data_IF_301275045570
#
_entry.id   IF_301275045570
#
_cell.length_a   1.000
_cell.length_b   1.000
_cell.length_c   1.000
_cell.angle_alpha   90.00
_cell.angle_beta   90.00
_cell.angle_gamma   90.00
#
_symmetry.space_group_name_H-M   'P 1'
#
loop_
_entity.id
_entity.type
_entity.pdbx_description
1 polymer ?
#
# COMPACT_ATOMS: atom_id res chain seq x y z
N UNK A 1 -17.45 -16.77 1.79
CA UNK A 1 -16.42 -16.97 0.46
C UNK A 1 -16.71 -16.61 -0.35
N UNK A 2 -18.55 -16.18 -1.18
CA UNK A 2 -18.61 -15.91 -2.29
C UNK A 2 -18.27 -14.25 -2.61
N UNK A 3 -18.93 -13.47 -1.75
CA UNK A 3 -18.22 -12.21 -1.35
C UNK A 3 -16.42 -12.47 -1.39
N UNK A 4 -15.64 -12.76 -0.02
CA UNK A 4 -14.39 -13.06 -0.98
C UNK A 4 -13.89 -13.22 -2.18
N UNK A 5 -14.39 -14.36 -2.40
CA UNK A 5 -13.49 -14.51 -3.97
C UNK A 5 -14.08 -13.41 -4.91
N UNK A 6 -15.10 -12.49 -4.84
CA UNK A 6 -15.38 -11.58 -5.91
C UNK A 6 -14.65 -10.50 -5.33
N UNK A 7 -14.27 -10.20 -4.40
CA UNK A 7 -13.27 -9.38 -3.69
C UNK A 7 -12.05 -9.56 -4.45
N UNK A 8 -11.62 -10.45 -3.93
CA UNK A 8 -10.05 -11.10 -4.51
C UNK A 8 -10.17 -11.18 -6.27
N UNK A 9 -10.97 -11.45 -6.51
CA UNK A 9 -11.17 -11.31 -8.34
C UNK A 9 -10.76 -9.77 -8.88
N UNK A 10 -11.44 -8.90 -8.65
CA UNK A 10 -11.79 -7.30 -8.60
C UNK A 10 -9.98 -7.15 -8.24
N UNK A 11 -9.51 -7.49 -7.40
CA UNK A 11 -8.67 -7.08 -6.61
C UNK A 11 -7.04 -7.42 -7.77
N UNK A 12 -7.22 -8.86 -8.22
CA UNK A 12 -6.30 -9.26 -8.81
C UNK A 12 -6.42 -8.95 -10.59
N UNK A 13 -7.66 -8.02 -10.60
CA UNK A 13 -7.86 -7.73 -11.83
C UNK A 13 -6.93 -6.12 -11.98
N UNK A 14 -7.47 -5.35 -10.68
CA UNK A 14 -6.86 -4.08 -10.61
C UNK A 14 -5.23 -4.29 -10.38
N UNK A 15 -4.84 -5.20 -10.23
CA UNK A 15 -3.04 -5.88 -10.27
C UNK A 15 -2.62 -6.31 -11.86
N UNK A 16 -3.67 -6.99 -12.11
CA UNK A 16 -3.14 -6.87 -13.76
C UNK A 16 -3.51 -5.74 -14.52
N UNK A 17 -4.42 -5.36 -14.68
CA UNK A 17 -4.68 -3.71 -15.59
C UNK A 17 -3.65 -3.24 -15.12
N UNK A 18 -3.23 -2.87 -13.96
CA UNK A 18 -2.08 -2.06 -13.34
C UNK A 18 -0.55 -2.18 -14.29
N UNK A 19 -0.29 -3.60 -14.31
CA UNK A 19 0.63 -3.93 -14.78
C UNK A 19 0.95 -3.93 -16.02
N UNK A 20 -0.50 -4.28 -16.73
CA UNK A 20 -0.26 -4.67 -18.56
C UNK A 20 -1.15 -3.80 -19.36
N UNK A 21 -1.83 -2.35 -18.52
CA UNK A 21 -3.03 -1.72 -19.65
C UNK A 21 -1.91 -0.66 -19.99
N UNK A 22 -2.18 -0.48 -21.49
CA UNK A 22 -2.00 0.86 -22.43
C UNK A 22 -1.95 0.32 -23.67
N UNK A 23 -1.46 1.54 -24.18
CA UNK A 23 -1.95 1.18 -25.46
C UNK A 23 -1.45 0.29 -26.72
N UNK A 24 -2.45 -0.06 -27.04
CA UNK A 24 -2.03 -1.03 -28.70
C UNK A 24 -1.67 -0.47 -29.05
N UNK A 25 -0.84 -1.09 -30.64
CA UNK A 25 -0.16 -0.45 -32.07
C UNK A 25 -0.69 0.06 -33.06
N UNK A 26 -2.24 -0.27 -32.68
CA UNK A 26 -3.11 0.56 -33.68
C UNK A 26 -3.51 2.02 -32.62
N UNK A 27 -3.03 2.37 -31.45
CA UNK A 27 -3.68 3.64 -30.72
C UNK A 27 -4.80 2.85 -29.81
N UNK A 28 -5.40 1.66 -29.92
CA UNK A 28 -6.43 1.42 -28.82
C UNK A 28 -6.48 1.00 -27.62
N UNK A 29 -6.79 2.02 -26.11
CA UNK A 29 -6.94 1.66 -25.32
C UNK A 29 -7.09 0.67 -24.49
N UNK A 30 -5.98 -0.34 -24.41
CA UNK A 30 -6.22 -2.02 -24.07
C UNK A 30 -6.27 -2.19 -22.11
N UNK A 31 -7.17 -3.02 -21.88
CA UNK A 31 -6.82 -3.86 -20.66
C UNK A 31 -6.05 -5.23 -20.41
N UNK A 32 -6.54 -5.79 -19.65
CA UNK A 32 -6.27 -7.81 -19.97
C UNK A 32 -7.59 -8.22 -20.71
N UNK A 33 -7.04 -9.29 -20.96
CA UNK A 33 -8.61 -10.72 -21.02
C UNK A 33 -9.15 -10.58 -20.05
N UNK A 34 -10.37 -11.09 -19.79
CA UNK A 34 -11.71 -10.91 -18.86
C UNK A 34 -11.90 -11.91 -18.81
N UNK A 35 -12.19 -13.38 -17.78
CA UNK A 35 -12.05 -14.28 -17.47
C UNK A 35 -13.13 -14.25 -16.15
N UNK A 36 -14.02 -14.67 -16.70
CA UNK A 36 -15.43 -14.73 -15.54
C UNK A 36 -15.77 -16.37 -15.03
N UNK A 37 -15.53 -16.87 -15.74
CA UNK A 37 -15.79 -18.93 -15.54
C UNK A 37 -14.49 -19.36 -15.78
N UNK A 38 -14.99 -20.40 -14.65
CA UNK A 38 -13.91 -21.41 -14.49
C UNK A 38 -13.39 -21.64 -15.76
N UNK A 39 -11.78 -21.83 -16.09
CA UNK A 39 -11.42 -22.57 -17.25
C UNK A 39 -10.98 -23.54 -17.03
N UNK A 40 -10.72 -24.52 -17.73
CA UNK A 40 -10.13 -26.05 -17.95
C UNK A 40 -9.56 -26.16 -18.99
N UNK A 41 -8.61 -27.37 -18.74
CA UNK A 41 -8.00 -27.41 -20.07
C UNK A 41 -8.28 -27.53 -21.44
N UNK A 42 -9.42 -27.67 -21.79
CA UNK A 42 -10.36 -27.27 -22.93
C UNK A 42 -10.52 -25.65 -23.33
N UNK A 43 -10.35 -24.81 -22.38
CA UNK A 43 -10.79 -23.52 -23.18
C UNK A 43 -9.81 -23.13 -23.67
N UNK A 44 -10.15 -22.09 -24.43
CA UNK A 44 -9.30 -21.11 -25.18
C UNK A 44 -9.24 -20.02 -24.52
N UNK A 45 -7.52 -20.69 -24.44
CA UNK A 45 -6.83 -19.08 -23.15
C UNK A 45 -6.51 -18.61 -24.21
N UNK A 46 -6.27 -18.00 -25.45
CA UNK A 46 -5.79 -17.02 -26.55
C UNK A 46 -7.21 -16.01 -26.76
N UNK A 47 -7.53 -15.96 -25.68
CA UNK A 47 -8.62 -14.35 -25.65
C UNK A 47 -7.65 -12.89 -25.91
N UNK A 48 -8.36 -12.44 -26.91
CA UNK A 48 -8.01 -10.74 -27.14
C UNK A 48 -7.79 -10.40 -25.86
N UNK A 49 -6.97 -8.85 -25.48
CA UNK A 49 -6.94 -7.73 -24.71
C UNK A 49 -8.25 -7.19 -24.44
N UNK A 50 -8.92 -7.21 -23.68
CA UNK A 50 -10.86 -6.14 -23.50
C UNK A 50 -9.76 -4.72 -23.65
N UNK A 51 -10.82 -4.01 -23.75
CA UNK A 51 -11.13 -2.52 -23.60
C UNK A 51 -10.42 -2.02 -21.90
N UNK A 52 -9.74 -1.08 -21.68
CA UNK A 52 -9.06 -0.66 -20.51
C UNK A 52 -10.61 -0.34 -19.48
N UNK A 53 -11.96 0.28 -20.48
CA UNK A 53 -12.79 0.52 -19.71
C UNK A 53 -13.62 -0.76 -19.58
N UNK A 54 -13.67 -1.32 -20.08
CA UNK A 54 -14.54 -2.93 -20.21
C UNK A 54 -13.62 -3.94 -18.47
N UNK A 55 -12.51 -3.48 -18.49
CA UNK A 55 -11.50 -3.99 -17.32
C UNK A 55 -11.85 -3.26 -16.10
N UNK A 56 -11.88 -1.65 -15.78
CA UNK A 56 -12.44 -1.06 -14.81
C UNK A 56 -13.54 -1.35 -14.55
N UNK A 57 -14.67 -1.74 -15.08
CA UNK A 57 -16.75 -2.08 -15.14
C UNK A 57 -15.90 -3.89 -14.71
N UNK A 58 -15.39 -4.53 -15.00
CA UNK A 58 -15.31 -5.48 -14.56
C UNK A 58 -15.13 -5.70 -12.84
N UNK A 59 -13.40 -4.56 -12.74
CA UNK A 59 -13.14 -4.51 -11.41
C UNK A 59 -14.68 -3.59 -10.30
N UNK A 60 -15.36 -2.98 -10.90
CA UNK A 60 -16.21 -2.29 -9.91
C UNK A 60 -17.18 -3.48 -9.79
N UNK A 61 -17.66 -4.28 -10.87
CA UNK A 61 -18.81 -4.92 -10.41
C UNK A 61 -18.68 -5.83 -9.89
N UNK A 62 -17.26 -6.53 -9.81
CA UNK A 62 -16.37 -7.39 -8.26
C UNK A 62 -16.54 -7.01 -7.59
N UNK A 63 -15.85 -5.96 -7.22
CA UNK A 63 -15.86 -5.11 -5.67
C UNK A 63 -17.35 -4.50 -5.44
N UNK A 64 -18.69 -4.44 -5.96
CA UNK A 64 -19.92 -4.22 -5.47
C UNK A 64 -20.20 -5.51 -5.15
N UNK A 65 -20.30 -6.98 -6.01
CA UNK A 65 -20.58 -7.86 -5.54
C UNK A 65 -20.04 -8.47 -4.09
N UNK A 66 -19.01 -8.10 -3.83
CA UNK A 66 -18.21 -8.19 -2.68
C UNK A 66 -18.72 -7.17 -1.56
N UNK A 67 -18.76 -5.93 -1.81
CA UNK A 67 -19.63 -5.00 -0.79
C UNK A 67 -21.07 -5.50 -0.25
N UNK A 68 -21.60 -6.14 -1.13
CA UNK A 68 -22.99 -6.34 -1.36
C UNK A 68 -22.86 -7.89 -0.01
N UNK A 69 -22.03 -8.45 0.20
CA UNK A 69 -21.76 -9.99 0.49
C UNK A 69 -21.38 -9.88 1.79
N UNK A 70 -20.36 -9.03 1.91
CA UNK A 70 -19.87 -8.86 3.17
C UNK A 70 -19.61 -8.02 3.96
N UNK A 71 -19.77 -7.64 5.65
CA UNK A 71 -19.58 -6.74 6.36
C UNK A 71 -18.39 -5.77 5.86
N UNK A 72 -18.37 -4.80 6.22
CA UNK A 72 -17.36 -3.67 5.68
C UNK A 72 -16.22 -3.98 6.89
N UNK A 73 -16.52 -4.06 8.25
CA UNK A 73 -15.57 -4.51 9.13
C UNK A 73 -16.08 -6.03 10.02
N UNK A 74 -14.92 -7.03 10.06
CA UNK A 74 -15.53 -8.44 10.70
C UNK A 74 -15.83 -7.75 11.95
N UNK A 75 -16.15 -7.70 12.99
CA UNK A 75 -16.44 -7.07 14.21
C UNK A 75 -17.15 -8.35 15.20
N UNK A 76 -16.91 -9.18 16.49
CA UNK A 76 -18.29 -9.37 17.01
C UNK A 76 -19.67 -8.26 17.38
N UNK A 77 -20.79 -8.91 17.18
CA UNK A 77 -22.29 -8.09 17.38
C UNK A 77 -22.63 -8.44 18.72
N UNK A 78 -23.35 -7.75 19.56
CA UNK A 78 -24.22 -8.28 20.81
C UNK A 78 -25.58 -7.46 20.20
N UNK A 79 -26.35 -8.27 20.62
CA UNK A 79 -28.17 -7.96 20.46
C UNK A 79 -28.51 -8.44 18.96
N UNK A 80 -28.26 -8.25 18.22
CA UNK A 80 -29.14 -8.72 16.91
C UNK A 80 -27.67 -8.91 15.70
N UNK A 81 -28.13 -9.37 15.23
CA UNK A 81 -27.51 -9.55 13.28
C UNK A 81 -27.38 -8.35 12.78
N UNK A 82 -26.56 -7.66 12.19
CA UNK A 82 -26.97 -6.61 11.03
C UNK A 82 -28.14 -6.72 10.05
N UNK A 83 -28.65 -5.66 9.43
CA UNK A 83 -29.79 -5.84 8.88
C UNK A 83 -29.38 -6.15 7.78
N UNK A 84 -28.32 -5.89 6.92
CA UNK A 84 -28.12 -6.68 5.64
C UNK A 84 -27.71 -8.13 5.72
N UNK A 85 -27.46 -8.48 7.23
CA UNK A 85 -27.65 -10.26 7.24
C UNK A 85 -28.42 -11.12 7.53
N UNK A 86 -29.62 -10.54 8.06
CA UNK A 86 -30.59 -10.98 8.98
C UNK A 86 -31.02 -12.36 8.28
N UNK A 87 -30.95 -11.65 6.53
CA UNK A 87 -31.92 -12.72 5.58
C UNK A 87 -30.81 -14.36 5.54
N UNK A 88 -29.62 -14.10 6.21
CA UNK A 88 -28.74 -15.46 6.25
C UNK A 88 -29.13 -15.61 7.23
N UNK A 89 -29.26 -15.42 8.67
CA UNK A 89 -29.06 -15.63 9.72
C UNK A 89 -29.65 -14.59 10.85
N UNK A 90 -30.66 -15.52 12.12
CA UNK A 90 -31.26 -14.43 12.92
C UNK A 90 -30.20 -14.54 14.42
N UNK A 91 -29.17 -15.31 14.24
CA UNK A 91 -28.06 -16.13 15.62
C UNK A 91 -26.93 -15.09 15.40
N UNK A 92 -26.65 -14.74 16.54
CA UNK A 92 -25.70 -13.42 16.69
C UNK A 92 -24.28 -14.86 16.63
N UNK A 93 -24.16 -16.22 17.47
CA UNK A 93 -23.09 -16.61 17.62
C UNK A 93 -22.70 -17.44 16.17
N UNK A 94 -24.15 -17.61 15.50
CA UNK A 94 -23.68 -17.93 13.90
C UNK A 94 -22.85 -16.78 13.05
N UNK A 95 -23.36 -15.85 13.62
CA UNK A 95 -22.43 -14.68 12.38
C UNK A 95 -21.46 -14.35 13.17
N UNK A 96 -21.20 -14.25 14.33
CA UNK A 96 -19.59 -14.13 14.72
C UNK A 96 -18.78 -15.22 14.49
N UNK A 97 -19.53 -16.00 14.41
CA UNK A 97 -17.90 -17.63 14.17
C UNK A 97 -17.89 -17.07 12.59
N UNK A 98 -18.41 -16.56 11.56
CA UNK A 98 -18.75 -16.17 10.41
C UNK A 98 -17.62 -14.78 10.26
N UNK A 99 -18.50 -14.29 10.49
CA UNK A 99 -18.34 -12.58 10.12
C UNK A 99 -17.85 -11.77 11.17
N UNK A 100 -17.65 -12.77 12.65
CA UNK A 100 -16.87 -11.81 13.85
C UNK A 100 -15.75 -11.21 13.97
N UNK A 101 -14.82 -11.11 14.58
CA UNK A 101 -13.40 -10.72 14.66
C UNK A 101 -12.26 -11.83 14.77
N UNK A 102 -12.93 -13.23 14.79
CA UNK A 102 -11.76 -13.89 14.36
C UNK A 102 -11.53 -14.00 12.64
N UNK A 103 -12.22 -13.26 11.53
CA UNK A 103 -11.91 -13.17 10.21
C UNK A 103 -11.79 -11.87 9.86
N UNK A 104 -10.97 -10.60 10.97
CA UNK A 104 -10.82 -9.43 10.89
C UNK A 104 -9.34 -9.30 9.79
N UNK A 105 -8.43 -10.40 9.62
CA UNK A 105 -7.64 -10.49 8.90
C UNK A 105 -8.10 -11.05 6.93
N UNK A 106 -9.16 -11.15 6.91
CA UNK A 106 -9.88 -11.99 5.71
C UNK A 106 -10.86 -10.37 4.88
N UNK A 107 -10.60 -10.72 3.28
CA UNK A 107 -11.12 -9.95 2.82
C UNK A 107 -12.87 -9.27 2.78
N UNK A 108 -13.24 -7.99 3.28
CA UNK A 108 -14.41 -7.09 3.90
C UNK A 108 -14.27 -6.25 2.98
N UNK A 109 -15.62 -5.53 2.89
CA UNK A 109 -16.20 -4.77 2.64
C UNK A 109 -15.29 -3.47 2.74
N UNK A 110 -14.82 -2.89 3.39
CA UNK A 110 -13.81 -1.49 3.46
C UNK A 110 -12.57 -2.34 2.07
N UNK A 111 -11.79 -2.85 2.43
CA UNK A 111 -10.79 -3.63 1.56
C UNK A 111 -11.39 -3.44 0.03
N UNK A 112 -12.80 -4.04 -0.39
CA UNK A 112 -13.37 -3.55 -1.84
C UNK A 112 -13.53 -1.82 -1.40
N UNK A 113 -13.86 -0.56 -1.05
CA UNK A 113 -13.68 -0.08 -1.57
C UNK A 113 -12.66 0.60 -1.40
N UNK A 114 -11.52 0.40 -0.73
CA UNK A 114 -10.05 0.48 -0.60
C UNK A 114 -9.62 0.60 -2.12
N UNK A 115 -9.97 -0.70 -2.63
CA UNK A 115 -9.54 -1.27 -3.94
C UNK A 115 -10.52 -0.21 -5.05
N UNK A 116 -11.48 0.15 -5.16
CA UNK A 116 -12.68 1.25 -5.61
C UNK A 116 -11.55 2.09 -6.04
N UNK A 117 -11.49 3.00 -4.44
CA UNK A 117 -10.49 3.99 -4.74
C UNK A 117 -9.39 3.93 -5.66
N UNK A 118 -8.56 2.69 -5.26
CA UNK A 118 -7.50 2.62 -6.36
C UNK A 118 -7.75 2.31 -7.51
N UNK A 119 -8.52 2.24 -8.23
CA UNK A 119 -8.82 1.69 -9.48
C UNK A 119 -9.38 3.12 -10.18
N UNK A 120 -10.12 3.76 -9.07
CA UNK A 120 -10.72 5.02 -9.42
C UNK A 120 -9.29 6.07 -9.85
N UNK A 121 -8.63 6.19 -9.33
CA UNK A 121 -7.41 6.90 -8.86
C UNK A 121 -6.18 6.61 -10.19
N UNK A 122 -6.04 5.18 -10.74
CA UNK A 122 -5.49 4.72 -11.71
C UNK A 122 -6.44 5.39 -12.70
N UNK A 123 -7.40 5.04 -12.87
CA UNK A 123 -8.02 4.81 -14.52
C UNK A 123 -8.01 6.22 -14.52
N UNK A 124 -7.87 7.52 -13.74
CA UNK A 124 -8.29 8.55 -13.43
C UNK A 124 -6.80 9.30 -14.27
N UNK A 125 -5.85 8.38 -14.18
CA UNK A 125 -4.41 9.25 -14.26
C UNK A 125 -4.48 9.75 -15.74
N UNK A 126 -2.97 10.40 -16.02
CA UNK A 126 -3.22 10.91 -17.56
C UNK A 126 -2.80 10.03 -18.29
N UNK A 127 -1.85 8.97 -17.83
CA UNK A 127 -1.47 7.68 -18.78
C UNK A 127 -2.57 7.39 -19.74
N UNK A 128 -3.33 7.21 -19.04
CA UNK A 128 -4.98 6.74 -19.46
C UNK A 128 -5.76 7.45 -19.95
N UNK A 129 -5.54 8.60 -20.53
CA UNK A 129 -6.22 9.60 -21.06
C UNK A 129 -6.74 9.45 -21.97
N UNK A 130 -7.72 8.76 -22.62
CA UNK A 130 -8.61 8.54 -23.93
C UNK A 130 -10.22 8.99 -23.68
N UNK A 131 -10.61 9.00 -24.91
CA UNK A 131 -12.15 9.14 -25.20
C UNK A 131 -13.17 7.75 -25.00
N UNK A 132 -11.88 6.89 -24.82
CA UNK A 132 -12.76 5.53 -24.62
C UNK A 132 -12.58 5.31 -22.80
N UNK A 133 -11.78 6.37 -22.13
CA UNK A 133 -11.48 6.65 -20.64
C UNK A 133 -12.99 7.40 -20.31
N UNK A 134 -13.81 6.55 -19.49
CA UNK A 134 -14.86 7.11 -18.92
C UNK A 134 -14.56 8.00 -17.64
N UNK A 135 -13.50 7.81 -17.39
CA UNK A 135 -12.99 8.00 -15.45
C UNK A 135 -12.61 9.53 -15.54
N UNK A 136 -12.99 9.93 -14.41
CA UNK A 136 -12.58 11.62 -13.83
C UNK A 136 -11.90 11.44 -12.41
N UNK A 137 -11.33 12.39 -12.55
CA UNK A 137 -10.56 12.96 -10.96
C UNK A 137 -11.79 13.21 -10.05
N UNK A 138 -12.73 13.66 -10.63
CA UNK A 138 -13.95 13.30 -9.76
C UNK A 138 -14.55 12.14 -9.03
N UNK A 139 -14.55 11.11 -9.54
CA UNK A 139 -15.11 10.33 -9.57
C UNK A 139 -13.74 9.19 -8.35
N UNK A 140 -12.52 9.54 -8.68
CA UNK A 140 -11.41 9.04 -7.96
C UNK A 140 -11.70 9.83 -6.31
N UNK A 141 -12.07 10.99 -6.08
CA UNK A 141 -11.97 11.81 -4.89
C UNK A 141 -13.33 11.37 -5.05
N UNK A 142 -14.37 11.09 -4.97
CA UNK A 142 -15.92 10.45 -4.70
C UNK A 142 -15.39 8.74 -3.87
N UNK A 143 -14.78 8.19 -4.60
CA UNK A 143 -14.87 7.20 -4.27
C UNK A 143 -13.47 6.96 -2.80
N UNK A 144 -12.79 7.69 -3.04
CA UNK A 144 -12.03 8.04 -1.50
C UNK A 144 -12.84 8.59 -0.18
N UNK A 145 -13.39 9.89 -1.00
CA UNK A 145 -14.20 10.19 0.43
C UNK A 145 -15.27 8.94 1.10
N UNK A 146 -15.88 8.19 0.17
CA UNK A 146 -16.48 7.19 0.79
C UNK A 146 -15.66 6.47 1.42
N UNK A 147 -14.44 6.54 1.34
CA UNK A 147 -14.04 5.17 2.93
C UNK A 147 -13.55 6.55 3.70
N UNK A 148 -12.79 8.33 3.72
CA UNK A 148 -13.09 8.16 4.72
C UNK A 148 -13.97 8.81 5.82
N UNK A 149 -15.71 8.77 4.80
CA UNK A 149 -16.28 9.44 5.47
C UNK A 149 -16.73 7.83 6.66
N UNK A 150 -17.03 7.23 5.69
CA UNK A 150 -17.08 5.73 6.65
C UNK A 150 -16.42 5.54 7.80
N UNK A 151 -15.07 5.94 8.01
CA UNK A 151 -14.00 6.29 8.97
C UNK A 151 -13.86 7.31 10.30
N UNK A 152 -15.15 8.16 9.72
CA UNK A 152 -15.44 9.18 10.41
C UNK A 152 -15.07 10.78 9.91
N UNK A 153 -14.87 10.51 8.71
CA UNK A 153 -14.47 12.27 8.00
C UNK A 153 -13.32 12.15 8.25
N UNK A 154 -12.40 13.22 8.17
CA UNK A 154 -11.37 13.77 8.91
C UNK A 154 -10.67 13.53 9.99
N UNK A 155 -11.44 13.68 11.25
CA UNK A 155 -11.43 13.22 13.03
C UNK A 155 -10.85 11.88 12.80
N UNK A 156 -11.52 10.86 11.88
CA UNK A 156 -11.46 9.05 11.56
C UNK A 156 -9.80 9.01 11.52
N UNK A 157 -9.43 10.11 10.78
CA UNK A 157 -7.68 9.81 10.17
C UNK A 157 -6.90 9.70 11.33
N UNK A 158 -5.45 8.41 11.06
CA UNK A 158 -4.82 8.17 12.14
C UNK A 158 -4.32 9.63 12.48
N UNK A 159 -4.07 10.00 14.12
CA UNK A 159 -3.14 10.79 14.13
C UNK A 159 -1.77 10.96 14.03
N UNK A 160 -1.59 9.41 14.12
CA UNK A 160 0.08 8.69 14.02
C UNK A 160 0.79 8.65 13.02
N UNK A 161 -0.27 9.30 11.59
CA UNK A 161 -0.29 9.13 10.53
C UNK A 161 1.35 8.49 10.02
N UNK A 162 1.74 7.88 9.01
CA UNK A 162 3.12 7.37 8.57
C UNK A 162 3.80 6.61 9.93
N UNK A 163 3.46 6.28 10.74
CA UNK A 163 3.76 5.81 12.13
C UNK A 163 3.51 4.12 12.09
N UNK A 164 2.68 3.70 11.34
CA UNK A 164 2.15 2.32 11.36
C UNK A 164 3.01 1.14 11.30
N UNK A 165 4.45 1.27 11.09
CA UNK A 165 5.45 0.59 10.99
C UNK A 165 6.23 0.36 11.96
N UNK A 166 5.90 1.64 13.23
CA UNK A 166 7.32 1.45 14.40
C UNK A 166 7.00 0.95 15.60
N UNK A 167 8.18 0.41 15.58
CA UNK A 167 7.98 -0.71 16.77
C UNK A 167 7.52 -0.69 18.18
N UNK A 168 6.65 0.40 18.35
CA UNK A 168 5.71 0.82 19.17
C UNK A 168 4.52 0.37 19.09
N UNK A 169 4.22 0.38 17.82
CA UNK A 169 2.35 0.21 17.29
C UNK A 169 2.62 -1.69 17.16
N UNK A 170 3.82 -2.01 16.47
CA UNK A 170 4.04 -3.36 16.15
C UNK A 170 3.60 -4.29 17.40
N UNK A 171 4.49 -3.82 18.46
CA UNK A 171 4.89 -4.63 19.67
C UNK A 171 3.06 -4.54 20.40
N UNK A 172 2.62 -3.83 20.32
CA UNK A 172 1.54 -3.25 21.05
C UNK A 172 -0.19 -3.58 20.64
N UNK A 173 0.25 -3.92 19.36
CA UNK A 173 -0.90 -4.18 18.25
C UNK A 173 -1.50 -5.57 18.66
N UNK A 174 -2.96 -5.86 19.00
CA UNK A 174 -3.36 -7.18 18.77
C UNK A 174 -3.48 -8.02 17.96
N UNK A 175 -3.35 -9.39 18.27
CA UNK A 175 -3.48 -10.30 16.99
C UNK A 175 -4.78 -9.78 16.20
N UNK A 176 -5.15 -9.88 15.05
CA UNK A 176 -6.30 -9.17 13.96
C UNK A 176 -6.36 -7.89 14.08
N UNK A 177 -5.70 -7.17 15.18
CA UNK A 177 -6.25 -5.71 14.83
C UNK A 177 -5.14 -4.76 13.72
N UNK A 178 -5.93 -4.09 13.31
CA UNK A 178 -4.81 -3.44 12.27
C UNK A 178 -4.37 -2.10 13.20
N UNK A 179 -3.38 -1.29 12.80
CA UNK A 179 -3.13 0.16 13.15
C UNK A 179 -4.16 0.79 12.88
N UNK A 180 -4.60 2.30 13.07
CA UNK A 180 -5.53 3.34 12.84
C UNK A 180 -5.32 3.37 10.96
N UNK A 181 -3.84 3.62 10.86
CA UNK A 181 -3.53 3.57 9.29
C UNK A 181 -4.10 2.71 8.37
N UNK A 182 -4.52 1.34 8.42
CA UNK A 182 -4.11 0.47 8.03
C UNK A 182 -5.81 -0.12 7.75
N UNK A 183 -6.19 -0.27 6.58
CA UNK A 183 -7.44 -1.28 5.94
C UNK A 183 -6.94 -2.41 5.91
N UNK A 184 -5.73 -3.07 6.02
CA UNK A 184 -5.65 -4.46 5.63
C UNK A 184 -4.45 -5.24 6.09
N UNK A 185 -3.88 -6.28 6.63
CA UNK A 185 -2.46 -6.29 7.10
C UNK A 185 -2.06 -7.63 6.75
N UNK A 186 -0.76 -7.94 6.89
CA UNK A 186 -0.56 -9.98 6.77
C UNK A 186 -0.79 -10.03 8.33
N UNK A 187 -0.98 -11.27 8.87
CA UNK A 187 -0.48 -11.16 10.04
C UNK A 187 0.67 -10.92 10.49
N UNK A 188 0.88 -11.08 12.00
CA UNK A 188 2.20 -11.03 12.41
C UNK A 188 2.92 -11.84 12.64
N UNK A 189 4.06 -11.82 11.88
CA UNK A 189 5.13 -13.09 11.71
C UNK A 189 6.15 -13.71 13.29
N UNK A 190 6.38 -15.00 12.65
CA UNK A 190 7.42 -14.52 13.53
C UNK A 190 8.75 -14.15 13.39
N UNK A 191 9.38 -13.52 14.26
CA UNK A 191 10.61 -12.57 14.02
C UNK A 191 11.84 -12.82 12.78
N UNK A 192 11.93 -12.12 12.00
CA UNK A 192 12.90 -11.88 10.92
C UNK A 192 13.53 -10.72 10.87
N UNK A 193 14.51 -10.40 9.77
CA UNK A 193 15.16 -8.99 9.99
C UNK A 193 15.82 -8.83 8.21
N UNK A 194 14.61 -9.85 7.43
CA UNK A 194 15.04 -10.01 6.01
C UNK A 194 14.87 -8.54 5.40
N UNK A 195 13.87 -8.08 5.77
CA UNK A 195 13.84 -6.55 5.00
C UNK A 195 14.61 -5.93 5.45
N UNK A 196 15.49 -5.89 6.69
CA UNK A 196 15.93 -4.53 7.13
C UNK A 196 17.43 -5.32 6.59
N UNK A 197 17.80 -6.37 6.76
CA UNK A 197 19.16 -6.88 5.88
C UNK A 197 19.27 -6.94 4.90
N UNK A 198 18.08 -6.81 3.98
CA UNK A 198 18.49 -6.24 2.20
C UNK A 198 18.32 -5.15 1.61
N UNK A 199 17.66 -4.38 2.93
CA UNK A 199 17.70 -2.64 2.49
C UNK A 199 18.30 -1.58 3.63
N UNK A 200 18.24 -1.83 4.59
CA UNK A 200 19.41 -1.05 5.58
C UNK A 200 20.44 -0.78 4.81
N UNK A 201 21.40 0.78 4.52
CA UNK A 201 22.61 1.14 4.15
C UNK A 201 23.58 -0.13 5.12
N UNK A 202 24.66 -0.25 4.17
CA UNK A 202 26.40 -0.78 4.49
C UNK A 202 26.17 -0.40 6.09
N UNK A 203 26.06 0.97 6.62
CA UNK A 203 27.02 1.36 7.90
C UNK A 203 25.75 0.34 9.11
N UNK A 204 24.43 0.32 8.36
CA UNK A 204 23.37 -0.83 9.60
C UNK A 204 23.72 -2.50 8.70
N UNK A 205 24.72 -2.66 8.41
CA UNK A 205 24.84 -4.05 8.06
C UNK A 205 24.13 -4.22 6.41
N UNK A 206 23.52 -3.32 6.22
CA UNK A 206 22.32 -3.90 5.25
C UNK A 206 22.87 -4.11 3.75
N UNK A 207 22.00 -4.41 2.65
CA UNK A 207 22.42 -5.16 1.33
C UNK A 207 22.35 -3.61 0.30
N UNK A 208 21.64 -2.65 1.01
CA UNK A 208 20.93 -1.42 0.20
C UNK A 208 20.10 -1.66 -1.02
N UNK A 209 19.03 -2.50 -1.23
CA UNK A 209 19.15 -3.18 -2.61
C UNK A 209 17.87 -2.41 -3.08
N UNK A 210 17.16 -2.13 -2.23
CA UNK A 210 16.06 -0.93 -2.62
C UNK A 210 16.63 0.40 -2.60
N UNK A 211 16.92 1.52 -3.96
CA UNK A 211 17.65 2.52 -3.83
C UNK A 211 16.12 3.84 -4.53
N UNK A 212 15.55 4.45 -4.10
CA UNK A 212 14.46 5.58 -4.55
C UNK A 212 15.32 6.51 -5.85
N UNK A 213 14.62 6.37 -6.46
CA UNK A 213 15.19 7.29 -7.38
C UNK A 213 15.05 8.81 -7.35
N UNK A 214 15.83 9.99 -7.64
CA UNK A 214 16.07 10.99 -7.69
C UNK A 214 14.61 11.82 -7.73
N UNK A 215 13.92 11.27 -9.12
CA UNK A 215 12.83 11.86 -9.37
C UNK A 215 11.20 11.38 -8.42
N UNK A 216 11.10 9.88 -7.72
CA UNK A 216 10.73 9.85 -6.48
C UNK A 216 11.04 10.94 -5.79
N UNK A 217 12.37 11.29 -4.93
CA UNK A 217 12.42 12.26 -4.03
C UNK A 217 11.84 13.83 -3.68
N UNK A 218 12.07 14.30 -5.79
CA UNK A 218 11.29 15.28 -6.03
C UNK A 218 9.84 15.08 -6.17
N UNK A 219 9.03 13.91 -6.04
CA UNK A 219 7.75 14.31 -5.85
C UNK A 219 7.48 14.86 -4.80
N UNK A 220 8.02 14.51 -3.59
CA UNK A 220 7.96 15.27 -2.33
C UNK A 220 7.42 16.08 -1.87
N UNK A 221 6.66 17.14 -1.83
CA UNK A 221 6.77 18.32 -1.47
C UNK A 221 7.01 19.27 -0.30
N UNK A 222 7.06 20.32 -0.30
CA UNK A 222 7.87 21.16 0.74
C UNK A 222 6.84 20.96 1.81
N UNK A 223 6.87 21.16 3.38
CA UNK A 223 6.00 21.15 4.00
C UNK A 223 4.44 21.84 4.31
N UNK A 224 4.85 23.26 3.13
CA UNK A 224 3.60 23.67 3.47
C UNK A 224 2.91 23.29 2.03
N UNK A 225 3.14 22.22 1.46
CA UNK A 225 2.48 21.25 0.68
C UNK A 225 2.46 21.80 -1.01
N UNK A 226 3.38 22.48 -1.48
CA UNK A 226 3.81 22.88 -2.62
C UNK A 226 4.76 22.05 -2.99
N UNK A 227 4.61 21.57 -4.43
CA UNK A 227 5.84 20.79 -5.09
C UNK A 227 7.10 21.54 -5.08
N UNK A 228 8.23 21.25 -5.08
CA UNK A 228 9.62 21.68 -5.15
C UNK A 228 10.16 23.13 -6.04
N UNK A 229 9.35 22.37 -7.63
CA UNK A 229 9.75 23.71 -8.67
C UNK A 229 8.44 24.67 -8.54
N UNK A 230 7.29 24.48 -7.68
CA UNK A 230 6.48 25.87 -7.47
C UNK A 230 7.10 27.07 -7.13
N UNK A 231 6.91 28.53 -7.40
CA UNK A 231 7.75 29.26 -6.83
C UNK A 231 7.21 29.58 -5.37
N UNK A 232 6.08 29.04 -5.10
CA UNK A 232 5.39 29.15 -3.59
C UNK A 232 6.28 28.35 -2.52
N UNK A 233 6.76 27.42 -3.16
CA UNK A 233 7.53 26.11 -2.69
C UNK A 233 8.30 26.46 -1.04
N UNK A 234 9.10 27.94 -1.76
CA UNK A 234 10.66 27.78 -0.50
C UNK A 234 11.62 26.86 -0.65
N UNK A 235 11.38 26.24 -2.09
CA UNK A 235 12.58 25.08 -2.18
C UNK A 235 14.30 25.96 -2.03
N UNK A 236 14.96 25.52 -1.06
CA UNK A 236 16.53 25.76 -1.21
C UNK A 236 17.63 24.40 -2.17
N UNK A 237 17.57 24.56 -3.33
CA UNK A 237 18.58 23.48 -3.66
C UNK A 237 19.89 23.40 -2.96
N UNK A 238 20.52 24.13 -2.25
CA UNK A 238 21.67 24.57 -1.36
C UNK A 238 21.57 23.27 0.04
N UNK A 239 19.70 23.08 0.39
CA UNK A 239 19.67 22.92 1.68
C UNK A 239 18.44 21.56 1.30
N UNK A 240 18.08 20.34 0.33
CA UNK A 240 17.24 20.43 -0.68
C UNK A 240 16.34 18.94 0.51
N UNK A 241 17.17 18.88 1.88
CA UNK A 241 16.20 18.00 2.90
C UNK A 241 15.34 19.03 3.64
N UNK A 242 16.22 20.36 3.94
CA UNK A 242 14.87 21.36 4.99
C UNK A 242 13.52 21.70 4.50
N UNK A 243 12.60 21.36 5.34
CA UNK A 243 11.29 22.31 5.35
C UNK A 243 10.55 21.00 4.41
N UNK A 244 10.80 20.17 3.71
CA UNK A 244 10.37 19.32 3.06
C UNK A 244 8.49 18.85 4.01
N UNK A 245 8.44 17.63 3.04
CA UNK A 245 7.02 17.45 3.69
C UNK A 245 7.82 15.70 5.13
N UNK A 246 7.16 16.13 6.15
CA UNK A 246 7.73 15.00 6.91
C UNK A 246 8.06 13.44 6.13
N UNK A 247 7.18 12.66 5.40
CA UNK A 247 7.14 11.44 4.83
C UNK A 247 8.30 11.32 4.01
N UNK A 248 8.99 12.52 3.49
CA UNK A 248 10.24 12.35 3.04
C UNK A 248 11.35 11.68 3.73
N UNK A 249 11.75 12.13 5.29
CA UNK A 249 12.69 11.45 5.95
C UNK A 249 11.64 10.33 6.51
N UNK A 250 10.56 9.88 6.55
CA UNK A 250 10.10 8.74 7.15
C UNK A 250 10.39 8.01 6.24
N UNK A 251 10.36 8.17 4.93
CA UNK A 251 9.99 6.92 3.54
C UNK A 251 11.65 6.96 3.10
N UNK A 252 12.37 7.72 3.60
CA UNK A 252 13.95 7.45 2.44
C UNK A 252 14.98 7.90 3.58
N UNK A 253 15.84 6.82 3.20
CA UNK A 253 17.08 8.05 3.82
C UNK A 253 18.00 8.85 2.64
N UNK A 254 18.33 10.02 3.04
CA UNK A 254 19.23 10.28 2.09
C UNK A 254 20.14 11.07 3.34
N UNK A 255 21.11 11.77 2.90
CA UNK A 255 22.76 11.75 3.37
C UNK A 255 22.02 13.05 4.40
N UNK A 256 22.48 12.96 6.11
CA UNK A 256 22.31 13.27 6.89
C UNK A 256 21.55 12.65 7.86
N UNK A 257 20.25 11.88 6.95
CA UNK A 257 19.73 11.47 7.36
C UNK A 257 19.80 10.44 9.37
N UNK A 258 19.44 10.89 10.31
CA UNK A 258 19.33 10.39 11.50
C UNK A 258 18.36 9.00 12.18
N UNK A 259 18.67 7.83 12.80
CA UNK A 259 18.22 7.07 13.00
C UNK A 259 18.45 7.27 14.82
N UNK A 260 17.64 7.72 15.83
CA UNK A 260 17.44 8.11 16.74
C UNK A 260 18.35 6.72 17.70
N UNK A 261 17.38 6.11 17.57
CA UNK A 261 17.17 4.50 18.12
C UNK A 261 18.35 4.17 18.46
N UNK A 262 19.66 4.28 17.14
CA UNK A 262 21.09 3.54 17.23
C UNK A 262 22.06 4.73 17.41
N UNK A 263 21.82 6.41 17.60
CA UNK A 263 22.14 7.23 17.33
C UNK A 263 23.74 7.46 15.95
N UNK A 264 23.07 7.19 15.06
CA UNK A 264 23.67 6.91 13.47
C UNK A 264 23.23 7.83 12.83
N UNK A 265 24.01 8.79 12.08
CA UNK A 265 23.89 9.41 11.08
C UNK A 265 23.88 8.89 9.78
N UNK A 266 23.20 8.40 8.39
CA UNK A 266 23.79 7.89 7.25
C UNK A 266 24.22 9.29 6.49
N UNK A 267 25.43 8.70 6.05
CA UNK A 267 26.83 9.64 5.19
C UNK A 267 26.96 8.76 4.17
N UNK A 268 26.13 9.96 2.70
CA UNK A 268 26.12 9.30 1.96
C UNK A 268 27.53 10.15 1.12
N UNK A 269 27.98 10.53 1.32
CA UNK A 269 29.27 11.57 0.71
C UNK A 269 30.45 10.62 0.61
N UNK A 270 31.14 11.51 -0.41
CA UNK A 270 32.41 10.28 -1.27
C UNK A 270 33.25 10.08 -0.38
N UNK A 271 33.70 8.83 -0.51
CA UNK A 271 34.65 7.87 0.57
C UNK A 271 33.93 7.21 1.96
N UNK A 272 32.60 7.41 2.25
CA UNK A 272 31.96 6.67 3.08
C UNK A 272 31.15 5.72 2.53
N UNK A 273 31.15 4.70 3.84
CA UNK A 273 30.71 3.07 3.56
C UNK A 273 29.07 2.82 2.65
N UNK A 274 28.49 4.39 2.86
CA UNK A 274 26.48 4.49 2.63
C UNK A 274 26.73 5.44 1.22
N UNK A 275 28.13 5.75 0.79
CA UNK A 275 28.57 6.87 -0.53
C UNK A 275 27.90 5.67 -1.90
N UNK A 276 27.52 6.66 -2.84
CA UNK A 276 26.99 6.11 -3.88
C UNK A 276 28.33 5.30 -4.48
N UNK A 277 27.97 3.64 -4.96
CA UNK A 277 28.98 2.83 -5.37
C UNK A 277 30.30 2.64 -4.44
N UNK A 278 30.39 2.37 -3.41
CA UNK A 278 31.33 2.61 -2.74
C UNK A 278 31.39 1.23 -1.81
N UNK A 279 30.58 0.43 -1.89
CA UNK A 279 30.05 -1.23 -0.94
C UNK A 279 29.99 -1.56 -2.05
N UNK A 280 30.85 -2.85 -2.68
CA UNK A 280 30.35 -3.41 -3.58
C UNK A 280 29.26 -3.93 -3.47
N UNK A 281 27.89 -3.93 -4.75
CA UNK A 281 26.90 -4.55 -4.32
C UNK A 281 26.01 -4.28 -2.97
N UNK A 282 26.03 -3.43 -2.45
CA UNK A 282 25.47 -2.95 -1.11
C UNK A 282 25.19 -1.22 -0.71
N UNK A 283 26.20 -0.69 -1.16
CA UNK A 283 25.65 0.69 -1.52
C UNK A 283 24.77 1.43 -2.34
N UNK A 284 24.13 2.28 -2.18
CA UNK A 284 23.13 2.86 -3.51
C UNK A 284 23.86 3.31 -4.46
N UNK A 285 23.29 3.44 -5.32
CA UNK A 285 23.36 3.91 -6.72
C UNK A 285 22.78 5.13 -7.03
N UNK A 286 22.05 5.65 -6.43
CA UNK A 286 20.94 7.06 -6.63
C UNK A 286 21.97 7.66 -5.67
N UNK A 287 22.02 7.57 -4.61
CA UNK A 287 22.35 8.04 -3.21
C UNK A 287 21.18 8.13 -2.46
N UNK A 288 20.15 7.22 -2.35
CA UNK A 288 18.91 7.06 -1.71
C UNK A 288 19.05 5.68 -1.08
N UNK A 289 18.62 5.44 0.22
CA UNK A 289 18.00 4.20 0.49
C UNK A 289 16.72 4.15 0.93
N UNK A 290 16.12 2.78 0.87
CA UNK A 290 14.43 2.68 1.26
C UNK A 290 14.55 3.17 2.92
N UNK A 291 13.77 3.42 3.62
CA UNK A 291 13.74 3.68 5.06
C UNK A 291 11.99 2.85 5.32
N UNK A 292 11.15 3.78 4.45
CA UNK A 292 10.04 2.99 4.69
C UNK A 292 9.74 1.40 4.64
N UNK A 293 8.66 0.94 5.96
CA UNK A 293 8.45 -0.41 6.03
C UNK A 293 9.57 -0.84 7.05
N UNK A 294 11.12 -0.35 7.51
CA UNK A 294 11.51 -1.06 7.95
C UNK A 294 12.24 -0.51 9.57
N UNK A 295 12.16 -1.40 10.47
CA UNK A 295 12.37 -1.48 12.05
C UNK A 295 13.49 -0.95 12.32
N UNK A 296 13.52 0.50 12.88
CA UNK A 296 14.56 0.99 13.54
C UNK A 296 15.45 0.33 14.12
N UNK A 297 14.51 -0.50 15.08
CA UNK A 297 15.11 -1.05 16.44
C UNK A 297 16.07 -2.67 16.10
N UNK A 298 15.85 -2.90 14.80
CA UNK A 298 16.39 -4.07 14.42
C UNK A 298 17.98 -4.19 13.71
N UNK A 299 18.81 -5.02 14.53
CA UNK A 299 20.08 -5.29 14.56
C UNK A 299 20.66 -5.77 13.43
N UNK A 300 20.88 -5.78 12.39
CA UNK A 300 21.94 -6.68 11.84
C UNK A 300 23.17 -7.29 11.47
N UNK A 301 23.44 -6.43 12.50
CA UNK A 301 25.57 -6.75 12.45
C UNK A 301 25.41 -8.53 13.13
N UNK A 302 26.09 -9.12 11.85
CA UNK A 302 26.33 -10.49 12.37
C UNK A 302 26.59 -11.08 13.84
N UNK A 303 27.12 -10.11 14.36
CA UNK A 303 28.03 -10.57 15.63
C UNK A 303 27.08 -10.26 16.83
N UNK A 304 25.63 -9.84 16.30
CA UNK A 304 24.47 -9.25 17.42
C UNK A 304 22.95 -9.32 16.48
N UNK A 305 22.58 -10.09 16.10
CA UNK A 305 21.71 -9.87 14.77
C UNK A 305 20.44 -10.17 16.10
N UNK A 306 19.67 -9.60 15.84
CA UNK A 306 18.08 -9.20 16.04
C UNK A 306 17.21 -9.72 15.39
N UNK A 307 15.77 -10.22 15.64
CA UNK A 307 15.02 -11.17 14.69
C UNK A 307 14.11 -10.62 15.38
N UNK A 308 13.01 -9.21 15.68
CA UNK A 308 11.86 -9.20 16.13
C UNK A 308 10.86 -9.67 15.59
N UNK A 309 9.64 -9.65 16.61
CA UNK A 309 8.34 -9.59 16.07
C UNK A 309 7.52 -8.62 14.74
N UNK A 310 7.81 -8.56 13.10
CA UNK A 310 7.60 -8.07 12.14
C UNK A 310 5.99 -8.21 11.34
N UNK A 311 5.85 -7.78 10.97
CA UNK A 311 4.63 -7.86 9.96
C UNK A 311 4.97 -8.68 9.03
N UNK A 312 4.96 -10.26 8.57
CA UNK A 312 5.55 -10.72 7.63
C UNK A 312 4.97 -10.63 6.06
N UNK A 313 3.94 -10.20 5.78
CA UNK A 313 3.41 -9.74 4.71
C UNK A 313 2.56 -8.55 4.85
N UNK A 314 2.97 -6.98 5.16
CA UNK A 314 2.60 -6.17 4.42
C UNK A 314 2.52 -5.86 3.38
N UNK A 315 1.47 -6.41 2.74
CA UNK A 315 0.42 -5.64 1.11
C UNK A 315 -0.15 -4.35 2.04
N UNK A 316 0.75 -3.19 2.63
CA UNK A 316 0.26 -2.30 2.87
C UNK A 316 -0.10 -2.04 1.71
N UNK A 317 -1.38 -1.50 1.63
CA UNK A 317 -2.59 -0.81 0.50
C UNK A 317 -2.80 0.34 0.85
N UNK A 318 -1.53 1.53 1.37
CA UNK A 318 -1.87 2.86 1.29
C UNK A 318 -2.53 3.15 0.14
#
# INVERSE_FOLDING_TARGET
LTGEAYGLRGMFYFYLLRAHAGFGANGELLGVPIFTEPQTIESDFNQPRASFQACVEQIYNDLSEAEKRLPYEYEDVSGSVPADFQSLTQDVGKYNTVMGAKARQLYNGIIARAFRTRTAVLAASPFFEDASNAATWADAANAAAAVIDYKGGLSGLASDGVEYYSPTIINTIKDGANPNEILWRGNKGSGDNDQESQNFPPSLYGNGYMNPSQNLVDIFPMANGYPINDAASGYDANNPYAGRDPRLGKYIFYNGSTISEKSITININEGNQDGVNVTENRSTRTGYYMRKRLRMDVNCNPASISKPVSYTHLRAHE
#
